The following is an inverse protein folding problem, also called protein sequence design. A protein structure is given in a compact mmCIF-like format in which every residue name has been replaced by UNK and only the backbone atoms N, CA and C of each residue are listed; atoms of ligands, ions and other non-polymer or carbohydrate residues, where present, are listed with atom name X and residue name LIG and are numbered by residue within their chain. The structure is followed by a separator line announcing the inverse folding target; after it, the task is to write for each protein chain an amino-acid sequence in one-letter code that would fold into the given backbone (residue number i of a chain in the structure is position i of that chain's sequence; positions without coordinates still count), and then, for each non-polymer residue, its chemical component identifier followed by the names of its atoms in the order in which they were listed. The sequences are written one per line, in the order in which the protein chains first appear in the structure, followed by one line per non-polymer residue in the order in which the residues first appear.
data_IF_328880404421
#
_entry.id   IF_328880404421
#
_cell.length_a   1.000
_cell.length_b   1.000
_cell.length_c   1.000
_cell.angle_alpha   90.00
_cell.angle_beta   90.00
_cell.angle_gamma   90.00
#
_symmetry.space_group_name_H-M   'P 1'
#
loop_
_entity.id
_entity.type
_entity.pdbx_description
1 polymer ?
#
# COMPACT_ATOMS: atom_id res chain seq x y z
N UNK A 1 -2.23 16.79 -1.89
CA UNK A 1 -3.63 17.20 -0.60
C UNK A 1 -2.76 17.21 0.55
N UNK A 2 -3.22 18.67 0.74
CA UNK A 2 -3.06 18.82 2.52
C UNK A 2 -3.50 17.69 3.25
N UNK A 3 -2.44 17.36 3.71
CA UNK A 3 -3.15 16.25 5.14
C UNK A 3 -3.89 17.19 5.79
N UNK A 4 -5.04 16.28 6.52
CA UNK A 4 -5.98 16.76 7.45
C UNK A 4 -5.26 16.08 8.80
N UNK A 5 -5.09 16.69 9.52
CA UNK A 5 -4.59 16.04 11.05
C UNK A 5 -5.46 15.51 11.71
N UNK A 6 -6.62 15.41 11.95
CA UNK A 6 -7.96 14.71 12.12
C UNK A 6 -8.19 13.48 11.77
N UNK A 7 -7.74 13.17 10.50
CA UNK A 7 -8.15 12.41 9.30
C UNK A 7 -7.37 11.40 8.63
N UNK A 8 -7.41 10.45 8.85
CA UNK A 8 -5.80 9.31 8.09
C UNK A 8 -6.86 8.39 7.02
N UNK A 9 -6.59 8.76 6.05
CA UNK A 9 -6.87 7.56 5.11
C UNK A 9 -5.96 6.61 4.61
N UNK A 10 -6.54 5.37 4.56
CA UNK A 10 -5.82 4.05 4.38
C UNK A 10 -6.24 3.00 3.03
N UNK A 11 -5.43 3.18 2.17
CA UNK A 11 -6.00 2.10 1.34
C UNK A 11 -5.28 0.80 0.94
N UNK A 12 -5.62 -0.19 1.00
CA UNK A 12 -5.65 -1.70 0.94
C UNK A 12 -6.15 -2.26 -0.25
N UNK A 13 -5.26 -3.25 -0.32
CA UNK A 13 -5.13 -3.84 -2.08
C UNK A 13 -4.10 -4.92 -2.27
N UNK A 14 -4.73 -5.89 -2.49
CA UNK A 14 -3.52 -7.10 -2.95
C UNK A 14 -3.44 -7.68 -4.82
N UNK A 15 -3.67 -6.28 -5.18
CA UNK A 15 -3.80 -6.77 -6.68
C UNK A 15 -4.76 -6.54 -7.28
N UNK A 16 -5.34 -7.02 -8.46
CA UNK A 16 -6.44 -7.21 -9.01
C UNK A 16 -7.79 -8.61 -8.91
N UNK A 17 -6.81 -8.98 -8.52
CA UNK A 17 -7.74 -10.55 -7.69
C UNK A 17 -7.99 -10.64 -6.53
N UNK A 18 -7.09 -9.41 -5.86
CA UNK A 18 -6.84 -8.81 -4.13
C UNK A 18 -5.92 -9.52 -3.56
N UNK A 19 -6.06 -10.30 -2.05
CA UNK A 19 -4.95 -10.80 -0.91
C UNK A 19 -5.51 -11.17 0.15
N UNK A 20 -5.92 -12.37 -0.06
CA UNK A 20 -6.93 -13.41 0.93
C UNK A 20 -5.60 -12.87 2.37
N UNK A 21 -4.59 -13.11 2.10
CA UNK A 21 -3.64 -13.24 4.02
C UNK A 21 -3.78 -11.34 4.08
N UNK A 22 -3.72 -10.35 2.75
CA UNK A 22 -3.60 -9.09 4.16
C UNK A 22 -5.36 -8.93 4.08
N UNK A 23 -6.27 -9.36 3.15
CA UNK A 23 -7.80 -9.08 3.71
C UNK A 23 -8.35 -10.13 5.03
N UNK A 24 -7.50 -10.97 5.48
CA UNK A 24 -7.86 -11.71 6.59
C UNK A 24 -6.68 -11.09 7.58
N UNK A 25 -5.49 -10.56 7.75
CA UNK A 25 -4.46 -9.41 8.54
C UNK A 25 -5.71 -8.17 8.87
N UNK A 26 -6.16 -6.99 7.62
CA UNK A 26 -6.70 -6.14 8.21
C UNK A 26 -7.67 -6.80 8.76
N UNK A 27 -9.26 -7.69 8.81
CA UNK A 27 -10.13 -7.69 9.55
C UNK A 27 -9.84 -7.93 10.66
N UNK A 28 -8.68 -9.09 11.08
CA UNK A 28 -8.17 -9.01 12.56
C UNK A 28 -7.13 -8.40 12.77
N UNK A 29 -6.80 -7.10 12.30
CA UNK A 29 -6.31 -6.03 12.80
C UNK A 29 -7.67 -4.50 13.46
N UNK A 30 -8.85 -5.07 13.19
CA UNK A 30 -9.57 -3.93 12.90
C UNK A 30 -10.09 -3.86 15.25
N UNK A 31 -10.07 -4.96 15.95
CA UNK A 31 -10.14 -4.70 17.39
C UNK A 31 -8.78 -3.93 17.74
N UNK A 32 -7.58 -4.43 17.34
CA UNK A 32 -6.23 -3.41 17.68
C UNK A 32 -6.05 -1.96 17.27
N UNK A 33 -7.39 -1.64 16.23
CA UNK A 33 -7.06 -0.36 15.54
C UNK A 33 -8.58 0.72 16.50
N UNK A 34 -9.14 0.05 17.50
CA UNK A 34 -10.35 0.78 18.09
C UNK A 34 -9.79 2.09 17.98
N UNK A 35 -8.91 2.55 18.80
CA UNK A 35 -8.65 3.86 19.55
C UNK A 35 -8.80 4.57 18.47
N UNK A 36 -7.82 4.27 17.10
CA UNK A 36 -7.86 5.61 15.79
C UNK A 36 -9.30 5.21 15.02
N UNK A 37 -10.16 4.24 14.99
CA UNK A 37 -11.56 4.30 14.20
C UNK A 37 -12.45 5.14 13.97
N UNK A 38 -12.22 6.53 14.80
CA UNK A 38 -12.79 7.82 14.08
C UNK A 38 -11.91 8.56 13.58
N UNK A 39 -11.11 8.34 13.44
CA UNK A 39 -9.90 9.20 12.42
C UNK A 39 -9.55 8.52 11.02
N UNK A 40 -9.55 7.32 11.19
CA UNK A 40 -9.42 6.63 10.28
C UNK A 40 -10.19 6.38 9.11
N UNK A 41 -10.38 6.64 8.04
CA UNK A 41 -11.20 6.41 6.85
C UNK A 41 -10.43 4.91 6.11
N UNK A 42 -11.56 3.51 5.53
CA UNK A 42 -10.13 2.88 4.84
C UNK A 42 -11.13 2.93 3.71
N UNK A 43 -10.25 2.33 2.62
CA UNK A 43 -10.83 2.11 0.98
C UNK A 43 -10.22 0.76 1.00
N UNK A 44 -10.71 -0.11 0.77
CA UNK A 44 -10.28 -1.54 0.66
C UNK A 44 -10.43 -2.28 -0.78
N UNK A 45 -9.87 -2.71 -1.28
CA UNK A 45 -9.38 -3.28 -2.67
C UNK A 45 -10.02 -4.91 -2.19
N UNK A 46 -10.68 -6.00 -2.18
CA UNK A 46 -10.40 -7.33 -1.75
C UNK A 46 -10.49 -8.24 -2.83
N UNK A 47 -10.70 -8.26 -3.98
CA UNK A 47 -10.83 -8.79 -4.95
C UNK A 47 -12.35 -9.70 -4.58
N UNK A 48 -12.76 -10.13 -5.62
CA UNK A 48 -14.53 -11.02 -5.59
C UNK A 48 -14.48 -11.88 -4.87
N UNK A 49 -13.70 -13.00 -4.48
CA UNK A 49 -13.51 -14.05 -3.60
C UNK A 49 -13.89 -13.75 -1.90
N UNK A 50 -13.38 -12.33 -1.71
CA UNK A 50 -13.28 -12.43 -0.04
C UNK A 50 -14.23 -11.20 -0.03
N UNK A 51 -14.70 -10.22 -0.83
CA UNK A 51 -15.66 -9.40 -0.56
C UNK A 51 -16.71 -9.32 -0.03
N UNK A 52 -17.81 -10.09 0.51
CA UNK A 52 -18.27 -10.35 1.38
C UNK A 52 -18.10 -10.79 2.53
N UNK A 53 -16.80 -11.02 2.63
CA UNK A 53 -16.52 -11.71 4.20
C UNK A 53 -15.76 -10.61 4.61
N UNK A 54 -15.14 -9.93 3.87
CA UNK A 54 -14.58 -8.80 4.34
C UNK A 54 -15.53 -7.64 4.65
N UNK A 55 -16.45 -7.60 3.95
CA UNK A 55 -17.53 -6.33 4.17
C UNK A 55 -18.28 -6.79 5.53
N UNK A 56 -18.56 -8.05 5.89
CA UNK A 56 -19.36 -7.97 6.86
C UNK A 56 -18.32 -8.47 8.38
N UNK A 57 -16.94 -8.45 8.06
CA UNK A 57 -15.80 -8.47 9.00
C UNK A 57 -15.55 -6.67 9.37
N UNK A 58 -16.08 -5.38 8.30
CA UNK A 58 -15.75 -4.59 8.88
C UNK A 58 -17.21 -4.23 9.48
N UNK A 59 -18.26 -4.71 9.14
CA UNK A 59 -20.33 -4.33 9.61
C UNK A 59 -19.88 -4.90 11.20
N UNK A 60 -19.38 -6.21 11.84
CA UNK A 60 -19.38 -6.70 12.55
C UNK A 60 -18.37 -6.12 13.92
N UNK A 61 -17.11 -5.66 13.18
CA UNK A 61 -16.45 -4.59 14.29
C UNK A 61 -17.19 -3.26 14.15
N UNK A 62 -18.13 -2.86 13.80
CA UNK A 62 -18.78 -1.35 13.99
C UNK A 62 -18.26 -0.28 12.90
N UNK A 63 -16.99 -0.51 12.08
CA UNK A 63 -16.54 0.58 11.12
C UNK A 63 -17.26 0.83 10.21
N UNK A 64 -17.76 2.14 10.74
CA UNK A 64 -18.56 2.91 9.77
C UNK A 64 -18.09 3.52 8.77
N UNK A 65 -16.66 4.06 8.33
CA UNK A 65 -15.97 5.00 7.69
C UNK A 65 -15.11 3.76 6.37
N UNK A 66 -15.56 2.81 6.74
CA UNK A 66 -15.21 2.47 5.55
C UNK A 66 -16.30 1.77 3.95
N UNK A 67 -14.83 1.82 3.24
CA UNK A 67 -15.27 1.81 1.29
C UNK A 67 -14.82 0.17 0.82
N UNK A 68 -15.87 -0.30 0.94
CA UNK A 68 -15.08 -1.93 0.67
C UNK A 68 -15.61 -1.96 -0.94
N UNK A 69 -14.71 -2.78 -1.40
CA UNK A 69 -14.93 -2.82 -3.16
C UNK A 69 -14.18 -4.19 -3.76
N UNK A 70 -15.12 -4.79 -4.71
CA UNK A 70 -14.55 -6.22 -5.74
C UNK A 70 -13.26 -5.29 -6.32
N UNK A 71 -13.26 -4.21 -6.80
CA UNK A 71 -12.28 -3.71 -7.57
C UNK A 71 -12.10 -2.49 -7.90
N UNK A 72 -10.72 -1.62 -7.93
CA UNK A 72 -11.00 0.03 -7.92
C UNK A 72 -10.27 0.50 -9.10
N UNK A 73 -11.06 0.95 -10.30
CA UNK A 73 -10.89 1.43 -11.48
C UNK A 73 -9.98 2.37 -11.46
N UNK A 74 -10.27 3.23 -10.65
CA UNK A 74 -9.00 4.50 -11.02
C UNK A 74 -8.00 4.23 -9.12
N UNK A 75 -7.33 3.81 -10.00
CA UNK A 75 -6.16 3.83 -9.07
C UNK A 75 -5.13 4.74 -8.53
N UNK A 76 -5.15 5.63 -9.54
CA UNK A 76 -4.27 6.74 -9.44
C UNK A 76 -4.89 7.95 -8.45
N UNK A 77 -6.17 8.06 -8.46
CA UNK A 77 -7.16 8.46 -7.71
C UNK A 77 -7.05 7.98 -6.59
N UNK A 78 -7.39 6.84 -6.28
CA UNK A 78 -7.33 5.97 -4.89
C UNK A 78 -5.70 6.26 -4.55
N UNK A 79 -4.74 6.35 -5.25
CA UNK A 79 -3.29 6.76 -4.65
C UNK A 79 -3.82 7.89 -4.04
N UNK A 80 -4.14 9.05 -5.05
CA UNK A 80 -3.57 10.58 -4.72
C UNK A 80 -4.43 11.09 -3.08
N UNK A 81 -5.81 9.89 -3.18
CA UNK A 81 -6.55 10.09 -1.62
C UNK A 81 -6.32 9.58 -0.46
N UNK A 82 -5.41 8.88 -0.48
CA UNK A 82 -4.92 8.26 1.01
C UNK A 82 -3.46 8.27 1.41
N UNK A 83 -3.35 8.09 2.37
CA UNK A 83 -1.89 9.01 3.15
C UNK A 83 -1.37 7.76 3.04
N UNK A 84 -1.74 6.27 3.56
CA UNK A 84 -0.84 5.02 3.50
C UNK A 84 -1.55 4.30 3.19
N UNK A 85 -1.03 3.49 2.47
CA UNK A 85 -1.20 2.40 1.42
C UNK A 85 -0.52 0.86 1.62
N UNK A 86 -1.31 0.25 1.89
CA UNK A 86 -1.31 -1.29 2.16
C UNK A 86 -1.28 -2.19 1.18
N UNK A 87 -0.43 -3.17 0.62
CA UNK A 87 -0.17 -3.40 -0.89
C UNK A 87 0.96 -5.00 -0.64
N UNK A 88 0.36 -5.96 -1.94
CA UNK A 88 1.06 -6.83 -2.27
C UNK A 88 2.48 -5.56 -3.06
N UNK A 89 3.99 -6.31 -3.43
CA UNK A 89 5.12 -5.44 -3.42
C UNK A 89 5.45 -5.66 -5.03
N UNK A 90 3.97 -6.01 -6.12
CA UNK A 90 4.43 -6.06 -7.91
C UNK A 90 5.46 -5.09 -8.01
N UNK A 91 5.93 -5.11 -9.51
CA UNK A 91 6.30 -3.92 -9.90
C UNK A 91 5.60 -3.08 -10.36
N UNK A 92 4.95 -3.28 -11.01
CA UNK A 92 3.72 -2.31 -11.54
C UNK A 92 3.27 -1.56 -9.93
N UNK A 93 3.10 -1.77 -9.17
CA UNK A 93 2.69 -1.25 -7.60
C UNK A 93 3.55 -0.66 -7.30
N UNK A 94 4.95 -1.18 -7.06
CA UNK A 94 6.12 -0.45 -6.62
C UNK A 94 6.33 0.52 -7.32
N UNK A 95 6.46 0.86 -8.99
CA UNK A 95 6.54 2.02 -9.70
C UNK A 95 5.55 3.34 -9.17
N UNK A 96 4.53 2.87 -9.32
CA UNK A 96 3.26 3.40 -9.12
C UNK A 96 3.29 4.35 -7.39
N UNK A 97 3.46 3.57 -6.74
CA UNK A 97 3.78 4.02 -5.11
C UNK A 97 5.01 5.06 -5.37
N UNK A 98 6.00 4.70 -6.02
CA UNK A 98 7.25 5.22 -6.00
C UNK A 98 6.79 7.37 -6.94
N UNK A 99 6.10 6.54 -7.92
CA UNK A 99 5.72 8.16 -8.99
C UNK A 99 4.31 8.71 -7.97
N UNK A 100 3.60 8.48 -7.63
CA UNK A 100 2.94 9.24 -6.23
C UNK A 100 3.66 9.20 -5.18
N UNK A 101 4.68 8.57 -5.22
CA UNK A 101 5.22 9.44 -3.73
C UNK A 101 4.42 9.23 -2.43
N UNK A 102 3.66 8.22 -2.71
CA UNK A 102 3.35 7.38 -1.41
C UNK A 102 3.82 6.01 -0.58
N UNK A 103 3.55 6.49 0.61
CA UNK A 103 4.33 5.39 1.91
C UNK A 103 3.27 4.76 1.81
N UNK A 104 3.62 2.81 2.22
CA UNK A 104 3.78 2.04 1.63
C UNK A 104 3.77 0.81 2.98
N UNK A 105 2.96 0.06 3.45
CA UNK A 105 3.22 -1.41 4.19
C UNK A 105 3.27 -2.22 2.73
N UNK A 106 4.12 -3.05 2.89
CA UNK A 106 4.16 -3.97 2.25
C UNK A 106 4.44 -5.22 1.97
N UNK A 107 3.63 -5.91 1.54
CA UNK A 107 3.58 -7.63 1.90
C UNK A 107 3.95 -8.49 0.77
N UNK A 108 5.10 -8.97 0.58
CA UNK A 108 5.65 -9.49 -0.87
C UNK A 108 4.48 -11.22 -0.84
N UNK A 109 4.67 -11.68 -2.01
CA UNK A 109 3.73 -12.53 -1.85
C UNK A 109 5.29 -13.33 -1.81
N UNK A 110 4.69 -14.76 -0.77
CA UNK A 110 6.23 -15.73 -0.71
C UNK A 110 5.83 -16.40 -2.06
N UNK A 111 7.71 -16.64 -2.24
CA UNK A 111 7.92 -17.54 -3.26
C UNK A 111 8.52 -16.48 -4.46
N UNK A 112 7.76 -15.16 -4.30
CA UNK A 112 8.46 -14.48 -5.70
C UNK A 112 9.31 -13.22 -5.21
N UNK A 113 10.44 -13.52 -5.47
CA UNK A 113 11.87 -12.97 -5.17
C UNK A 113 12.14 -11.31 -5.47
N UNK A 114 11.36 -11.06 -6.74
CA UNK A 114 11.21 -10.07 -6.91
C UNK A 114 10.35 -8.69 -6.33
N UNK A 115 9.01 -9.47 -5.48
CA UNK A 115 8.37 -8.87 -4.89
C UNK A 115 9.23 -8.39 -3.80
N UNK A 116 9.89 -9.62 -3.16
CA UNK A 116 10.72 -9.41 -1.97
C UNK A 116 11.83 -8.50 -2.41
N UNK A 117 12.39 -8.08 -3.25
CA UNK A 117 13.76 -7.63 -3.67
C UNK A 117 12.81 -6.06 -3.73
N UNK A 118 11.68 -5.12 -4.51
CA UNK A 118 10.89 -4.85 -5.09
C UNK A 118 10.48 -4.09 -3.39
N UNK A 119 10.08 -4.45 -2.48
CA UNK A 119 9.39 -3.84 -0.74
C UNK A 119 11.29 -4.12 -0.38
N UNK A 120 12.04 -4.72 -0.31
CA UNK A 120 13.57 -4.41 0.59
C UNK A 120 14.01 -3.07 -0.33
N UNK A 121 14.09 -2.80 -1.52
CA UNK A 121 14.72 -1.47 -2.21
C UNK A 121 13.37 -0.61 -1.17
N UNK A 122 12.10 -0.29 -1.68
CA UNK A 122 11.81 0.89 -1.31
C UNK A 122 11.79 0.82 0.38
N UNK A 123 11.49 0.14 0.93
CA UNK A 123 12.03 0.05 2.21
C UNK A 123 13.67 0.51 2.93
N UNK A 124 14.58 0.05 2.23
CA UNK A 124 16.10 0.71 2.30
C UNK A 124 16.39 2.22 2.10
N UNK A 125 15.22 2.65 1.11
CA UNK A 125 15.18 3.60 0.68
C UNK A 125 14.09 5.10 2.05
N UNK A 126 13.85 4.08 2.73
CA UNK A 126 12.85 4.57 4.09
C UNK A 126 11.29 5.19 3.09
N UNK A 127 10.79 4.73 1.76
CA UNK A 127 9.47 4.81 1.21
C UNK A 127 8.27 3.63 1.99
N UNK A 128 9.15 2.55 2.31
CA UNK A 128 8.18 1.80 2.64
C UNK A 128 8.38 1.36 3.79
N UNK A 129 7.84 0.36 5.14
CA UNK A 129 7.89 -0.69 5.32
C UNK A 129 7.76 -2.61 4.74
N UNK A 130 8.05 -3.29 5.34
CA UNK A 130 8.39 -4.61 4.80
C UNK A 130 7.51 -5.12 6.14
N UNK A 131 6.75 -6.08 5.67
CA UNK A 131 6.33 -7.21 6.52
C UNK A 131 6.31 -8.54 5.84
N UNK A 132 7.07 -9.20 6.18
CA UNK A 132 6.80 -10.57 5.66
C UNK A 132 5.64 -11.89 5.69
N UNK A 133 4.94 -12.15 5.09
CA UNK A 133 3.63 -12.53 4.87
C UNK A 133 3.38 -13.89 6.19
N UNK A 134 4.66 -14.19 6.38
CA UNK A 134 5.07 -15.30 7.56
C UNK A 134 4.88 -14.92 8.83
N UNK A 135 5.03 -13.48 8.96
CA UNK A 135 4.72 -12.41 9.95
C UNK A 135 3.67 -11.43 10.19
N UNK A 136 3.23 -11.50 8.85
CA UNK A 136 1.52 -10.89 8.69
C UNK A 136 0.67 -11.80 9.53
N UNK A 137 0.23 -11.05 11.07
CA UNK A 137 -0.50 -11.00 11.88
C UNK A 137 -1.31 -9.27 11.98
N UNK A 138 -2.97 -9.79 12.23
CA UNK A 138 -3.75 -8.52 12.65
C UNK A 138 -3.48 -7.51 13.61
N UNK A 139 -2.43 -8.02 14.62
CA UNK A 139 -1.85 -7.30 15.87
C UNK A 139 -0.44 -6.46 15.14
N UNK A 140 0.15 -7.18 14.21
CA UNK A 140 1.47 -6.45 13.62
C UNK A 140 1.09 -5.87 12.61
N UNK A 141 -0.02 -5.97 11.50
CA UNK A 141 -0.58 -4.94 10.58
C UNK A 141 -0.90 -3.78 11.55
N UNK A 142 -1.80 -3.93 12.41
CA UNK A 142 -2.60 -2.76 13.75
C UNK A 142 -1.54 -1.85 14.32
N UNK A 143 -0.42 -2.57 14.45
CA UNK A 143 0.50 -2.36 15.08
C UNK A 143 1.66 -0.96 14.09
N UNK A 144 2.06 -1.53 12.89
CA UNK A 144 2.63 -0.84 11.63
C UNK A 144 1.60 0.57 11.11
N UNK A 145 0.51 0.56 11.03
CA UNK A 145 -0.34 1.37 10.40
C UNK A 145 -0.81 2.38 12.17
N UNK A 146 -0.95 1.84 13.08
CA UNK A 146 -1.16 3.16 14.07
C UNK A 146 0.03 3.60 14.48
N UNK A 147 1.15 3.24 14.52
CA UNK A 147 2.80 3.81 14.37
C UNK A 147 2.93 5.08 13.62
N UNK A 148 2.35 4.71 12.44
CA UNK A 148 2.08 5.70 11.00
C UNK A 148 1.78 6.71 11.55
N UNK A 149 0.15 6.68 11.68
CA UNK A 149 -0.90 7.30 12.06
C UNK A 149 -0.40 8.07 12.94
N UNK A 150 0.17 8.10 14.08
CA UNK A 150 0.73 8.48 15.25
C UNK A 150 2.11 9.53 15.22
N UNK A 151 2.45 9.45 13.34
CA UNK A 151 4.01 9.97 13.15
C UNK A 151 3.76 10.20 12.06
N UNK A 152 3.17 11.73 11.76
CA UNK A 152 2.64 12.11 10.56
C UNK A 152 4.23 12.58 10.03
N UNK A 153 5.21 13.37 10.59
CA UNK A 153 6.52 13.34 10.17
C UNK A 153 6.91 12.27 9.28
N UNK A 154 6.88 11.07 9.82
CA UNK A 154 7.14 9.88 9.27
C UNK A 154 6.68 9.57 8.11
N UNK A 155 5.66 9.63 8.24
CA UNK A 155 4.71 9.69 6.78
C UNK A 155 5.28 10.69 5.36
N UNK A 156 5.42 12.01 6.16
CA UNK A 156 6.08 13.11 5.23
C UNK A 156 7.32 12.68 4.83
N UNK A 157 8.17 12.19 5.65
CA UNK A 157 9.35 11.29 5.34
C UNK A 157 9.50 10.22 4.37
N UNK A 158 8.61 9.58 4.39
CA UNK A 158 8.39 8.36 3.32
C UNK A 158 8.14 8.83 2.20
N UNK A 159 6.62 9.80 2.16
CA UNK A 159 6.67 10.21 1.04
C UNK A 159 7.78 10.99 -0.26
N UNK A 160 8.93 12.01 0.76
CA UNK A 160 9.86 12.43 0.20
C UNK A 160 11.20 11.62 -0.41
N UNK A 161 10.87 10.40 -0.01
CA UNK A 161 12.09 9.16 -0.08
C UNK A 161 11.11 8.48 -1.03
N UNK A 162 10.36 8.03 -1.54
CA UNK A 162 9.21 7.35 -2.71
C UNK A 162 9.54 8.26 -3.63
N UNK A 163 9.86 9.40 -3.55
CA UNK A 163 10.17 10.65 -4.98
C UNK A 163 10.84 10.32 -5.48
N UNK A 164 11.93 10.49 -4.46
CA UNK A 164 13.25 10.49 -4.94
C UNK A 164 13.57 9.56 -5.73
N UNK A 165 13.22 8.23 -5.11
CA UNK A 165 13.02 6.67 -5.90
C UNK A 165 12.39 6.89 -7.49
N UNK A 166 11.84 7.47 -7.77
CA UNK A 166 10.80 8.01 -8.82
C UNK A 166 11.63 8.30 -10.27
N UNK A 167 11.54 7.13 -11.16
CA UNK A 167 12.00 7.45 -12.59
C UNK A 167 11.14 8.25 -13.71
N UNK A 168 11.17 9.50 -13.67
CA UNK A 168 10.00 10.21 -14.48
C UNK A 168 10.49 10.00 -15.91
N UNK A 169 11.74 9.74 -15.98
CA UNK A 169 12.42 9.25 -17.62
C UNK A 169 12.42 7.75 -17.76
N UNK A 170 11.95 7.21 -17.02
CA UNK A 170 11.94 5.46 -17.18
C UNK A 170 11.66 5.76 -18.68
N UNK A 171 10.78 5.85 -19.48
CA UNK A 171 10.61 5.54 -21.01
C UNK A 171 11.28 6.00 -21.85
N UNK A 172 12.00 7.28 -20.99
CA UNK A 172 13.20 8.35 -22.42
C UNK A 172 14.29 7.60 -21.73
N UNK A 173 14.51 6.83 -21.36
CA UNK A 173 15.85 6.10 -20.89
C UNK A 173 15.68 5.16 -21.17
N UNK A 174 14.78 4.28 -21.21
CA UNK A 174 14.39 2.95 -22.06
C UNK A 174 14.63 3.19 -24.02
N UNK A 175 14.22 4.01 -24.56
CA UNK A 175 14.26 4.93 -25.92
C UNK A 175 16.09 4.84 -25.98
N UNK A 176 16.65 5.83 -25.42
CA UNK A 176 17.88 5.52 -25.44
C UNK A 176 18.94 5.13 -25.40
N UNK A 177 18.53 3.85 -24.40
CA UNK A 177 19.21 2.77 -24.23
C UNK A 177 19.40 1.55 -25.12
N UNK A 178 18.15 1.68 -26.24
CA UNK A 178 17.50 0.77 -27.17
C UNK A 178 18.33 1.36 -28.47
N UNK A 179 18.41 3.06 -28.94
CA UNK A 179 19.39 3.30 -29.37
C UNK A 179 20.78 3.14 -29.71
N UNK A 180 21.31 3.03 -27.93
CA UNK A 180 22.57 2.76 -28.11
C UNK A 180 22.73 1.56 -28.81
N UNK A 181 22.03 0.90 -28.11
CA UNK A 181 22.24 -0.86 -28.66
C UNK A 181 22.48 -0.96 -30.14
N UNK A 182 21.30 -0.09 -30.61
CA UNK A 182 21.41 -0.88 -32.23
C UNK A 182 22.80 0.06 -33.03
N UNK A 183 22.96 1.60 -32.49
CA UNK A 183 24.57 1.99 -32.79
C UNK A 183 25.68 1.02 -33.30
N UNK A 184 26.02 -0.08 -31.97
CA UNK A 184 26.76 -0.73 -32.14
C UNK A 184 26.42 -1.95 -32.80
N UNK A 185 25.81 -2.18 -33.43
CA UNK A 185 25.89 -3.64 -34.44
C UNK A 185 26.30 -2.63 -35.45
#
# INVERSE_FOLDING_TARGET
KQRDPQRFSLLIFGGSQGSRAINEAMVTALPHLESHRERMQVTHQTGKLDFEKVRAGYVAAGWKQTDVREYIDAMVTAFAENDLIVSRAGATTSFELMAAGKPALMVPLPGQLEQTRNAEVMQQAGAARLIRQEELTGERLAKEIASLMDQPDEITRMEACGRKLARRDAAAAAVDLMERVMRRQ
#
